data_IF_651856633541
#
_entry.id   IF_651856633541
#
_cell.length_a   1.000
_cell.length_b   1.000
_cell.length_c   1.000
_cell.angle_alpha   90.00
_cell.angle_beta   90.00
_cell.angle_gamma   90.00
#
_symmetry.space_group_name_H-M   'P 1'
#
loop_
_entity.id
_entity.type
_entity.pdbx_description
1 polymer ?
2 polymer ?
3 polymer ?
4 non-polymer ?
5 non-polymer ?
6 non-polymer ?
7 non-polymer ?
8 non-polymer ?
9 water ?
#
# COMPACT_ATOMS: atom_id res chain seq x y z
N UNK A 25 13.92 -11.17 -13.47
CA UNK A 25 13.54 -9.76 -13.41
C UNK A 25 12.13 -9.50 -13.89
N UNK A 26 11.15 -10.05 -13.16
CA UNK A 26 9.76 -9.88 -13.53
C UNK A 26 9.21 -8.56 -12.99
N UNK A 27 8.20 -8.04 -13.68
CA UNK A 27 7.57 -6.78 -13.31
C UNK A 27 6.06 -6.97 -13.22
N UNK A 28 5.40 -6.05 -12.53
CA UNK A 28 3.98 -6.14 -12.27
C UNK A 28 3.31 -4.78 -12.46
N UNK A 29 2.06 -4.81 -12.89
CA UNK A 29 1.18 -3.66 -12.88
C UNK A 29 -0.08 -4.02 -12.11
N UNK A 30 -0.51 -3.15 -11.21
CA UNK A 30 -1.68 -3.41 -10.37
C UNK A 30 -2.55 -2.18 -10.29
N UNK A 31 -3.87 -2.39 -10.32
CA UNK A 31 -4.85 -1.35 -10.11
C UNK A 31 -5.68 -1.68 -8.88
N UNK A 32 -5.99 -0.67 -8.08
CA UNK A 32 -6.72 -0.85 -6.83
C UNK A 32 -7.93 0.08 -6.83
N UNK A 33 -9.12 -0.48 -6.93
CA UNK A 33 -10.36 0.27 -6.90
C UNK A 33 -10.99 0.17 -5.52
N UNK A 34 -11.60 1.26 -5.07
CA UNK A 34 -12.29 1.28 -3.79
C UNK A 34 -13.54 2.14 -3.91
N UNK A 35 -14.70 1.57 -3.57
CA UNK A 35 -15.98 2.27 -3.62
C UNK A 35 -16.62 2.19 -2.25
N UNK A 36 -16.77 3.33 -1.58
CA UNK A 36 -17.36 3.41 -0.24
C UNK A 36 -18.68 4.14 -0.35
N UNK A 37 -19.75 3.48 0.10
CA UNK A 37 -21.08 4.07 0.04
C UNK A 37 -21.29 5.08 1.16
N UNK A 38 -22.16 6.05 0.90
CA UNK A 38 -22.50 7.10 1.84
C UNK A 38 -23.84 6.80 2.51
N UNK A 39 -24.10 7.39 3.68
CA UNK A 39 -25.41 7.23 4.30
C UNK A 39 -26.51 7.75 3.40
N UNK A 40 -27.67 7.08 3.46
CA UNK A 40 -28.78 7.40 2.58
C UNK A 40 -28.56 7.04 1.12
N UNK A 41 -27.58 6.18 0.82
CA UNK A 41 -27.28 5.76 -0.54
C UNK A 41 -26.95 6.95 -1.44
N UNK A 42 -26.24 7.93 -0.88
CA UNK A 42 -25.77 9.06 -1.65
C UNK A 42 -24.66 8.67 -2.61
N UNK A 43 -24.15 9.68 -3.32
CA UNK A 43 -23.07 9.47 -4.29
C UNK A 43 -21.86 8.89 -3.59
N UNK A 44 -21.49 7.64 -3.89
CA UNK A 44 -20.43 6.99 -3.13
C UNK A 44 -19.05 7.54 -3.47
N UNK A 45 -18.14 7.35 -2.53
CA UNK A 45 -16.74 7.72 -2.73
C UNK A 45 -16.04 6.64 -3.54
N UNK A 46 -15.35 7.06 -4.60
CA UNK A 46 -14.62 6.14 -5.47
C UNK A 46 -13.19 6.61 -5.62
N UNK A 47 -12.23 5.74 -5.31
CA UNK A 47 -10.81 6.03 -5.41
C UNK A 47 -10.14 4.90 -6.17
N UNK A 48 -9.37 5.25 -7.20
CA UNK A 48 -8.65 4.28 -8.01
C UNK A 48 -7.21 4.73 -8.15
N UNK A 49 -6.28 3.78 -7.99
CA UNK A 49 -4.85 4.05 -8.12
C UNK A 49 -4.23 2.97 -9.00
N UNK A 50 -3.12 3.32 -9.63
CA UNK A 50 -2.39 2.39 -10.47
C UNK A 50 -0.93 2.32 -10.07
N UNK A 51 -0.39 1.11 -10.10
CA UNK A 51 1.00 0.87 -9.70
C UNK A 51 1.71 0.07 -10.78
N UNK A 52 2.97 0.40 -11.01
CA UNK A 52 3.91 -0.45 -11.73
C UNK A 52 4.98 -0.85 -10.73
N UNK A 53 4.97 -2.12 -10.32
CA UNK A 53 5.78 -2.63 -9.21
C UNK A 53 5.40 -1.83 -7.97
N UNK A 54 6.30 -1.07 -7.36
CA UNK A 54 5.99 -0.30 -6.17
C UNK A 54 5.95 1.21 -6.46
N UNK A 55 5.58 1.59 -7.67
CA UNK A 55 5.54 2.98 -8.10
C UNK A 55 4.14 3.32 -8.59
N UNK A 56 3.47 4.22 -7.89
CA UNK A 56 2.17 4.72 -8.32
C UNK A 56 2.35 5.71 -9.47
N UNK A 57 1.52 5.56 -10.51
CA UNK A 57 1.63 6.40 -11.69
C UNK A 57 0.34 7.09 -12.09
N UNK A 58 -0.84 6.60 -11.67
CA UNK A 58 -2.11 7.26 -11.97
C UNK A 58 -2.98 7.22 -10.71
N UNK A 59 -3.98 8.10 -10.69
CA UNK A 59 -4.93 8.13 -9.59
C UNK A 59 -6.25 8.71 -10.07
N UNK A 60 -7.33 8.31 -9.41
CA UNK A 60 -8.64 8.91 -9.61
C UNK A 60 -9.32 9.02 -8.26
N UNK A 61 -9.98 10.15 -8.03
CA UNK A 61 -10.69 10.39 -6.78
C UNK A 61 -11.99 11.12 -7.10
N UNK A 62 -13.13 10.53 -6.73
CA UNK A 62 -14.41 11.16 -6.98
C UNK A 62 -14.55 12.47 -6.20
N UNK A 63 -13.81 12.62 -5.10
CA UNK A 63 -13.79 13.87 -4.34
C UNK A 63 -12.82 14.89 -4.92
N UNK A 64 -11.95 14.49 -5.85
CA UNK A 64 -11.08 15.45 -6.52
C UNK A 64 -11.88 16.32 -7.47
N UNK A 65 -11.38 17.54 -7.68
CA UNK A 65 -12.09 18.54 -8.49
C UNK A 65 -12.02 18.23 -9.98
N UNK A 66 -10.90 17.67 -10.45
CA UNK A 66 -10.74 17.46 -11.88
C UNK A 66 -11.72 16.45 -12.43
N UNK A 67 -12.11 15.46 -11.63
CA UNK A 67 -12.98 14.36 -12.05
C UNK A 67 -12.37 13.62 -13.25
N UNK A 68 -11.04 13.57 -13.30
CA UNK A 68 -10.32 12.95 -14.40
C UNK A 68 -9.25 12.01 -13.83
N UNK A 69 -8.74 11.14 -14.70
CA UNK A 69 -7.62 10.28 -14.35
C UNK A 69 -6.35 11.12 -14.30
N UNK A 70 -5.82 11.35 -13.10
CA UNK A 70 -4.69 12.27 -12.99
C UNK A 70 -3.37 11.51 -13.02
N UNK A 71 -2.32 12.14 -13.55
CA UNK A 71 -1.00 11.49 -13.54
C UNK A 71 -0.33 11.59 -12.18
N UNK A 72 0.51 10.59 -11.89
CA UNK A 72 1.25 10.56 -10.63
C UNK A 72 2.70 10.15 -10.81
N UNK A 73 3.18 10.02 -12.04
CA UNK A 73 4.57 9.70 -12.32
C UNK A 73 5.06 10.57 -13.47
N UNK A 74 6.36 10.86 -13.53
CA UNK A 74 6.86 11.69 -14.64
C UNK A 74 6.70 11.03 -16.00
N UNK A 75 6.88 9.71 -16.09
CA UNK A 75 6.86 9.04 -17.38
C UNK A 75 5.46 8.75 -17.90
N UNK A 76 4.42 9.02 -17.11
CA UNK A 76 3.05 8.80 -17.58
C UNK A 76 2.44 10.05 -18.20
N UNK A 77 2.97 11.23 -17.87
CA UNK A 77 2.46 12.47 -18.46
C UNK A 77 2.75 12.58 -19.95
N UNK A 78 3.60 11.70 -20.48
CA UNK A 78 3.88 11.68 -21.91
C UNK A 78 2.66 11.28 -22.73
N UNK A 79 1.70 10.56 -22.13
CA UNK A 79 0.55 10.07 -22.86
C UNK A 79 -0.34 11.23 -23.32
N UNK A 80 -0.95 11.04 -24.49
CA UNK A 80 -1.73 12.09 -25.11
C UNK A 80 -3.13 12.19 -24.54
N UNK A 81 -3.91 13.11 -25.11
CA UNK A 81 -5.27 13.34 -24.59
C UNK A 81 -6.21 12.19 -24.86
N UNK A 82 -5.99 11.42 -25.93
CA UNK A 82 -6.82 10.24 -26.18
C UNK A 82 -6.65 9.20 -25.08
N UNK A 83 -5.45 9.12 -24.50
CA UNK A 83 -5.23 8.19 -23.39
C UNK A 83 -6.04 8.59 -22.16
N UNK A 84 -5.88 9.83 -21.70
CA UNK A 84 -6.55 10.27 -20.49
C UNK A 84 -8.07 10.25 -20.64
N UNK A 85 -8.57 10.38 -21.87
CA UNK A 85 -10.02 10.31 -22.09
C UNK A 85 -10.53 8.89 -21.86
N UNK A 86 -9.93 7.91 -22.54
CA UNK A 86 -10.40 6.54 -22.43
C UNK A 86 -10.19 5.99 -21.02
N UNK A 87 -9.07 6.34 -20.38
CA UNK A 87 -8.83 5.89 -19.02
C UNK A 87 -9.82 6.50 -18.05
N UNK A 88 -10.24 7.75 -18.29
CA UNK A 88 -11.27 8.36 -17.44
C UNK A 88 -12.63 7.72 -17.68
N UNK A 89 -12.94 7.39 -18.94
CA UNK A 89 -14.21 6.75 -19.24
C UNK A 89 -14.32 5.38 -18.60
N UNK A 90 -13.24 4.60 -18.63
CA UNK A 90 -13.31 3.23 -18.15
C UNK A 90 -13.31 3.14 -16.62
N UNK A 91 -12.64 4.06 -15.93
CA UNK A 91 -12.71 4.06 -14.47
C UNK A 91 -14.05 4.59 -14.01
N UNK A 92 -14.66 5.50 -14.78
CA UNK A 92 -16.01 5.94 -14.47
C UNK A 92 -17.02 4.81 -14.66
N UNK A 93 -16.84 4.01 -15.71
CA UNK A 93 -17.77 2.93 -16.00
C UNK A 93 -17.77 1.90 -14.88
N UNK A 94 -16.59 1.60 -14.33
CA UNK A 94 -16.51 0.63 -13.25
C UNK A 94 -17.10 1.21 -11.96
N UNK A 95 -16.84 2.49 -11.68
CA UNK A 95 -17.36 3.11 -10.46
C UNK A 95 -18.88 3.12 -10.46
N UNK A 96 -19.49 3.43 -11.60
CA UNK A 96 -20.95 3.43 -11.70
C UNK A 96 -21.51 2.02 -11.55
N UNK A 97 -20.77 1.00 -11.99
CA UNK A 97 -21.21 -0.37 -11.80
C UNK A 97 -21.06 -0.80 -10.35
N UNK A 98 -19.96 -0.40 -9.71
CA UNK A 98 -19.81 -0.65 -8.28
C UNK A 98 -20.88 0.08 -7.47
N UNK A 99 -21.29 1.26 -7.94
CA UNK A 99 -22.33 2.01 -7.24
C UNK A 99 -23.66 1.26 -7.25
N UNK A 100 -24.00 0.63 -8.38
CA UNK A 100 -25.26 -0.11 -8.47
C UNK A 100 -25.17 -1.40 -7.65
N UNK A 101 -24.01 -2.06 -7.68
CA UNK A 101 -23.84 -3.29 -6.92
C UNK A 101 -23.90 -3.01 -5.42
N UNK A 102 -23.36 -1.88 -4.98
CA UNK A 102 -23.42 -1.53 -3.56
C UNK A 102 -24.85 -1.44 -3.06
N UNK A 103 -25.72 -0.80 -3.85
CA UNK A 103 -27.12 -0.72 -3.46
C UNK A 103 -27.83 -2.06 -3.54
N UNK A 104 -27.48 -2.86 -4.55
CA UNK A 104 -28.06 -4.20 -4.67
C UNK A 104 -27.65 -5.08 -3.49
N UNK A 105 -26.40 -4.96 -3.05
CA UNK A 105 -25.93 -5.76 -1.93
C UNK A 105 -26.48 -5.27 -0.61
N UNK A 106 -26.69 -3.96 -0.48
CA UNK A 106 -27.23 -3.42 0.78
C UNK A 106 -28.64 -3.93 1.04
N UNK A 107 -29.46 -4.01 -0.02
CA UNK A 107 -30.78 -4.59 0.12
C UNK A 107 -30.79 -6.10 0.21
N UNK A 108 -29.76 -6.75 -0.33
CA UNK A 108 -29.66 -8.20 -0.23
C UNK A 108 -29.39 -8.63 1.21
N UNK A 109 -28.49 -7.92 1.89
CA UNK A 109 -28.12 -8.26 3.26
C UNK A 109 -28.86 -7.42 4.29
N UNK A 110 -29.86 -6.65 3.87
CA UNK A 110 -30.70 -5.85 4.77
C UNK A 110 -29.85 -5.00 5.70
N UNK A 111 -28.85 -4.33 5.11
CA UNK A 111 -27.92 -3.52 5.88
C UNK A 111 -28.47 -2.10 6.03
N UNK A 112 -28.23 -1.51 7.20
CA UNK A 112 -28.84 -0.23 7.56
C UNK A 112 -28.52 0.85 6.52
N UNK A 113 -29.50 1.73 6.30
CA UNK A 113 -29.35 2.82 5.34
C UNK A 113 -28.43 3.93 5.86
N UNK A 114 -28.02 3.88 7.12
CA UNK A 114 -27.19 4.91 7.72
C UNK A 114 -25.72 4.50 7.82
N UNK A 115 -25.33 3.38 7.21
CA UNK A 115 -23.98 2.89 7.27
C UNK A 115 -23.24 3.04 5.95
N UNK A 116 -21.96 2.65 5.99
CA UNK A 116 -21.09 2.68 4.83
C UNK A 116 -20.61 1.27 4.52
N UNK A 117 -20.49 0.95 3.24
CA UNK A 117 -20.05 -0.36 2.79
C UNK A 117 -19.10 -0.19 1.62
N UNK A 118 -18.16 -1.13 1.49
CA UNK A 118 -17.05 -0.99 0.57
C UNK A 118 -17.00 -2.15 -0.42
N UNK A 119 -16.73 -1.83 -1.68
CA UNK A 119 -16.42 -2.80 -2.71
C UNK A 119 -15.02 -2.48 -3.24
N UNK A 120 -14.12 -3.45 -3.17
CA UNK A 120 -12.74 -3.29 -3.61
C UNK A 120 -12.45 -4.24 -4.76
N UNK A 121 -11.68 -3.77 -5.73
CA UNK A 121 -11.25 -4.58 -6.86
C UNK A 121 -9.75 -4.47 -7.01
N UNK A 122 -9.08 -5.61 -7.17
CA UNK A 122 -7.65 -5.65 -7.43
C UNK A 122 -7.42 -6.50 -8.68
N UNK A 123 -6.74 -5.93 -9.66
CA UNK A 123 -6.44 -6.66 -10.89
C UNK A 123 -5.12 -6.17 -11.47
N UNK A 124 -4.48 -7.03 -12.25
CA UNK A 124 -3.21 -6.69 -12.85
C UNK A 124 -2.61 -7.89 -13.55
N UNK A 125 -1.36 -7.72 -13.99
CA UNK A 125 -0.66 -8.74 -14.74
C UNK A 125 0.82 -8.75 -14.37
N UNK A 126 1.48 -9.86 -14.68
CA UNK A 126 2.91 -10.04 -14.46
C UNK A 126 3.59 -10.38 -15.78
N UNK A 127 4.76 -9.79 -16.00
CA UNK A 127 5.57 -10.07 -17.18
C UNK A 127 6.94 -10.53 -16.75
N UNK A 128 7.56 -11.38 -17.57
CA UNK A 128 8.91 -11.84 -17.33
C UNK A 128 9.93 -10.88 -17.90
N UNK A 129 11.21 -11.25 -17.81
CA UNK A 129 12.25 -10.39 -18.39
C UNK A 129 12.11 -10.19 -19.88
N UNK A 130 11.59 -11.18 -20.61
CA UNK A 130 11.36 -11.04 -22.04
C UNK A 130 10.09 -10.28 -22.38
N UNK A 131 9.30 -9.88 -21.37
CA UNK A 131 8.10 -9.12 -21.61
C UNK A 131 6.85 -9.92 -21.89
N UNK A 132 6.91 -11.25 -21.76
CA UNK A 132 5.75 -12.09 -22.04
C UNK A 132 4.85 -12.18 -20.81
N UNK A 133 3.61 -12.58 -21.04
CA UNK A 133 2.63 -12.70 -19.97
C UNK A 133 2.99 -13.86 -19.04
N UNK A 134 2.93 -13.60 -17.74
CA UNK A 134 3.20 -14.62 -16.72
C UNK A 134 1.92 -15.07 -16.02
N UNK A 135 1.22 -14.16 -15.34
CA UNK A 135 0.02 -14.52 -14.61
C UNK A 135 -0.87 -13.29 -14.50
N UNK A 136 -2.19 -13.52 -14.40
CA UNK A 136 -3.15 -12.46 -14.32
C UNK A 136 -3.89 -12.47 -12.99
N UNK A 137 -4.59 -11.36 -12.71
CA UNK A 137 -5.30 -11.24 -11.45
C UNK A 137 -6.58 -10.45 -11.64
N UNK A 138 -7.64 -10.87 -10.95
CA UNK A 138 -8.91 -10.15 -10.96
C UNK A 138 -9.74 -10.70 -9.80
N UNK A 139 -9.92 -9.91 -8.76
CA UNK A 139 -10.62 -10.37 -7.57
C UNK A 139 -11.25 -9.19 -6.86
N UNK A 140 -12.42 -9.43 -6.28
CA UNK A 140 -13.24 -8.41 -5.65
C UNK A 140 -13.45 -8.76 -4.18
N UNK A 141 -13.85 -7.76 -3.41
CA UNK A 141 -14.15 -7.94 -1.99
C UNK A 141 -15.29 -7.01 -1.60
N UNK A 142 -16.19 -7.50 -0.76
CA UNK A 142 -17.31 -6.71 -0.24
C UNK A 142 -17.19 -6.67 1.28
N UNK A 143 -17.15 -5.44 1.82
CA UNK A 143 -17.05 -5.20 3.26
C UNK A 143 -15.82 -5.87 3.89
N UNK A 144 -14.69 -5.90 3.17
CA UNK A 144 -13.45 -6.36 3.75
C UNK A 144 -13.11 -7.82 3.53
N UNK A 145 -14.05 -8.64 3.11
CA UNK A 145 -13.83 -10.07 2.91
C UNK A 145 -13.99 -10.43 1.44
N UNK A 146 -13.33 -11.52 1.05
CA UNK A 146 -13.33 -11.96 -0.34
C UNK A 146 -14.74 -12.16 -0.86
N UNK A 147 -14.98 -11.69 -2.09
CA UNK A 147 -16.28 -11.83 -2.76
C UNK A 147 -16.16 -12.83 -3.91
N UNK A 148 -15.43 -12.49 -4.96
CA UNK A 148 -15.21 -13.39 -6.08
C UNK A 148 -13.82 -13.12 -6.65
N UNK A 149 -13.18 -14.18 -7.16
CA UNK A 149 -11.81 -14.10 -7.63
C UNK A 149 -11.64 -14.95 -8.88
N UNK A 150 -10.89 -14.41 -9.84
CA UNK A 150 -10.56 -15.15 -11.05
C UNK A 150 -9.37 -16.06 -10.78
N UNK A 151 -9.57 -17.36 -10.98
CA UNK A 151 -8.52 -18.34 -10.70
C UNK A 151 -7.33 -18.14 -11.64
N UNK A 152 -6.22 -18.81 -11.31
CA UNK A 152 -4.99 -18.64 -12.06
C UNK A 152 -5.11 -19.09 -13.52
N UNK A 153 -6.04 -19.99 -13.81
CA UNK A 153 -6.26 -20.43 -15.19
C UNK A 153 -7.02 -19.42 -16.03
N UNK A 154 -7.53 -18.35 -15.42
CA UNK A 154 -8.24 -17.28 -16.12
C UNK A 154 -9.46 -17.81 -16.87
N UNK A 155 -10.03 -18.92 -16.40
CA UNK A 155 -11.23 -19.50 -17.01
C UNK A 155 -12.30 -19.87 -16.00
N UNK A 156 -12.01 -19.87 -14.70
CA UNK A 156 -12.99 -20.22 -13.68
C UNK A 156 -12.89 -19.22 -12.54
N UNK A 157 -13.94 -19.21 -11.71
CA UNK A 157 -14.04 -18.27 -10.61
C UNK A 157 -14.11 -19.01 -9.28
N UNK A 158 -13.66 -18.33 -8.22
CA UNK A 158 -13.79 -18.80 -6.85
C UNK A 158 -14.57 -17.74 -6.07
N UNK A 159 -15.81 -18.06 -5.72
CA UNK A 159 -16.72 -17.11 -5.10
C UNK A 159 -16.97 -17.46 -3.64
N UNK A 160 -17.44 -16.45 -2.90
CA UNK A 160 -17.74 -16.61 -1.49
C UNK A 160 -19.16 -17.14 -1.29
N UNK A 161 -19.81 -16.75 -0.20
CA UNK A 161 -21.10 -17.28 0.17
C UNK A 161 -22.24 -16.40 -0.32
N UNK A 162 -23.36 -17.04 -0.65
CA UNK A 162 -24.64 -16.37 -0.92
C UNK A 162 -24.59 -15.41 -2.10
N UNK A 163 -24.51 -14.10 -1.81
CA UNK A 163 -24.61 -13.11 -2.87
C UNK A 163 -23.50 -13.29 -3.90
N UNK A 164 -22.30 -13.67 -3.43
CA UNK A 164 -21.21 -13.96 -4.36
C UNK A 164 -21.50 -15.19 -5.21
N UNK A 165 -22.27 -16.14 -4.68
CA UNK A 165 -22.59 -17.34 -5.43
C UNK A 165 -23.55 -17.04 -6.58
N UNK A 166 -24.36 -15.99 -6.43
CA UNK A 166 -25.19 -15.55 -7.55
C UNK A 166 -24.33 -14.88 -8.61
N UNK A 167 -23.32 -14.11 -8.20
CA UNK A 167 -22.42 -13.49 -9.15
C UNK A 167 -21.64 -14.54 -9.93
N UNK A 168 -21.16 -15.59 -9.24
CA UNK A 168 -20.43 -16.65 -9.92
C UNK A 168 -21.31 -17.35 -10.95
N UNK A 169 -22.54 -17.69 -10.56
CA UNK A 169 -23.48 -18.26 -11.51
C UNK A 169 -23.77 -17.31 -12.66
N UNK A 170 -23.85 -16.01 -12.36
CA UNK A 170 -24.14 -15.02 -13.40
C UNK A 170 -22.96 -14.88 -14.37
N UNK A 171 -21.75 -14.78 -13.82
CA UNK A 171 -20.59 -14.58 -14.68
C UNK A 171 -20.21 -15.85 -15.44
N UNK A 172 -20.50 -17.02 -14.88
CA UNK A 172 -20.24 -18.26 -15.60
C UNK A 172 -21.15 -18.40 -16.82
N UNK A 173 -22.45 -18.11 -16.66
CA UNK A 173 -23.38 -18.23 -17.77
C UNK A 173 -23.11 -17.19 -18.85
N UNK A 174 -22.48 -16.08 -18.52
CA UNK A 174 -22.17 -15.03 -19.49
C UNK A 174 -20.78 -15.14 -20.09
N UNK A 175 -20.01 -16.15 -19.69
CA UNK A 175 -18.62 -16.33 -20.16
C UNK A 175 -17.78 -15.08 -19.91
N UNK A 176 -18.00 -14.44 -18.77
CA UNK A 176 -17.32 -13.18 -18.43
C UNK A 176 -15.82 -13.35 -18.29
N UNK A 177 -15.34 -14.55 -17.97
CA UNK A 177 -13.91 -14.74 -17.77
C UNK A 177 -13.12 -14.65 -19.06
N UNK A 178 -13.78 -14.79 -20.22
CA UNK A 178 -13.07 -14.76 -21.49
C UNK A 178 -12.52 -13.38 -21.78
N UNK A 179 -13.34 -12.34 -21.61
CA UNK A 179 -12.89 -10.98 -21.85
C UNK A 179 -12.02 -10.45 -20.70
N UNK A 180 -12.19 -10.98 -19.49
CA UNK A 180 -11.26 -10.67 -18.42
C UNK A 180 -9.88 -11.23 -18.72
N UNK A 181 -9.83 -12.46 -19.27
CA UNK A 181 -8.56 -13.05 -19.66
C UNK A 181 -7.93 -12.28 -20.82
N UNK A 182 -8.76 -11.76 -21.72
CA UNK A 182 -8.24 -11.04 -22.89
C UNK A 182 -7.53 -9.77 -22.47
N UNK A 183 -8.05 -9.07 -21.46
CA UNK A 183 -7.41 -7.85 -20.98
C UNK A 183 -6.10 -8.17 -20.26
N UNK A 184 -6.15 -9.13 -19.33
CA UNK A 184 -4.97 -9.43 -18.52
C UNK A 184 -3.82 -9.96 -19.36
N UNK A 185 -4.14 -10.79 -20.36
CA UNK A 185 -3.10 -11.32 -21.25
C UNK A 185 -2.80 -10.39 -22.42
N UNK A 186 -3.59 -9.35 -22.63
CA UNK A 186 -3.40 -8.49 -23.78
C UNK A 186 -3.08 -7.04 -23.45
N UNK A 187 -4.12 -6.23 -23.22
CA UNK A 187 -3.91 -4.80 -23.00
C UNK A 187 -3.06 -4.54 -21.77
N UNK A 188 -3.22 -5.36 -20.73
CA UNK A 188 -2.43 -5.19 -19.52
C UNK A 188 -0.95 -5.40 -19.81
N UNK A 189 -0.61 -6.47 -20.54
CA UNK A 189 0.78 -6.75 -20.85
C UNK A 189 1.35 -5.71 -21.80
N UNK A 190 0.57 -5.33 -22.82
CA UNK A 190 1.04 -4.37 -23.81
C UNK A 190 1.42 -3.04 -23.16
N UNK A 191 0.56 -2.53 -22.28
CA UNK A 191 0.81 -1.24 -21.66
C UNK A 191 1.81 -1.32 -20.52
N UNK A 192 1.92 -2.49 -19.87
CA UNK A 192 2.96 -2.64 -18.85
C UNK A 192 4.35 -2.54 -19.46
N UNK A 193 4.56 -3.12 -20.64
CA UNK A 193 5.83 -2.97 -21.32
C UNK A 193 6.07 -1.52 -21.72
N UNK A 194 5.02 -0.85 -22.22
CA UNK A 194 5.15 0.54 -22.61
C UNK A 194 5.54 1.42 -21.44
N UNK A 195 4.90 1.21 -20.29
CA UNK A 195 5.26 1.95 -19.08
C UNK A 195 6.69 1.62 -18.65
N UNK A 196 7.07 0.34 -18.73
CA UNK A 196 8.42 -0.05 -18.35
C UNK A 196 9.47 0.55 -19.26
N UNK A 197 9.13 0.76 -20.54
CA UNK A 197 10.09 1.36 -21.47
C UNK A 197 10.14 2.88 -21.33
N UNK A 198 8.97 3.52 -21.25
CA UNK A 198 8.94 4.97 -21.09
C UNK A 198 9.58 5.42 -19.78
N UNK A 199 9.47 4.59 -18.74
CA UNK A 199 10.06 4.93 -17.46
C UNK A 199 11.11 3.93 -17.01
N UNK A 200 11.96 3.48 -17.94
CA UNK A 200 13.00 2.52 -17.57
C UNK A 200 14.01 3.13 -16.61
N UNK A 201 14.22 4.44 -16.67
CA UNK A 201 15.11 5.11 -15.73
C UNK A 201 14.52 5.19 -14.32
N UNK A 202 13.22 4.92 -14.18
CA UNK A 202 12.55 4.93 -12.88
C UNK A 202 12.09 3.56 -12.43
N UNK A 203 11.61 2.73 -13.36
CA UNK A 203 11.03 1.44 -13.00
C UNK A 203 12.07 0.31 -13.03
N UNK A 204 13.00 0.35 -13.98
CA UNK A 204 14.00 -0.70 -14.12
C UNK A 204 15.29 -0.39 -13.36
N UNK A 205 15.26 0.55 -12.43
CA UNK A 205 16.40 0.86 -11.59
C UNK A 205 16.19 0.31 -10.19
N UNK A 206 17.30 0.00 -9.53
CA UNK A 206 17.28 -0.51 -8.15
C UNK A 206 18.10 0.43 -7.29
N UNK A 207 17.44 1.14 -6.38
CA UNK A 207 18.12 2.01 -5.43
C UNK A 207 18.50 1.20 -4.21
N UNK A 208 19.79 0.97 -3.95
CA UNK A 208 20.18 0.13 -2.81
C UNK A 208 19.92 0.82 -1.49
N UNK A 209 19.81 0.07 -0.40
CA UNK A 209 19.57 0.68 0.91
C UNK A 209 20.83 1.25 1.53
N UNK A 210 20.66 2.34 2.26
CA UNK A 210 21.73 2.96 3.03
C UNK A 210 21.62 2.45 4.47
N UNK A 211 22.57 1.61 4.86
CA UNK A 211 22.46 0.86 6.11
C UNK A 211 23.35 1.45 7.19
N UNK A 212 22.89 1.32 8.43
CA UNK A 212 23.67 1.68 9.61
C UNK A 212 23.00 1.03 10.83
N UNK A 213 23.68 1.11 11.97
CA UNK A 213 23.22 0.47 13.19
C UNK A 213 23.26 1.46 14.35
N UNK A 214 22.28 1.38 15.24
CA UNK A 214 22.19 2.22 16.41
C UNK A 214 22.18 1.36 17.67
N UNK A 215 22.44 2.01 18.80
CA UNK A 215 22.54 1.33 20.09
C UNK A 215 21.68 2.08 21.10
N UNK A 216 20.83 1.36 21.82
CA UNK A 216 19.90 1.95 22.78
C UNK A 216 19.87 1.10 24.04
N UNK A 217 20.50 1.55 25.12
CA UNK A 217 20.53 0.75 26.35
C UNK A 217 19.16 0.63 26.98
N UNK A 218 18.85 -0.57 27.44
CA UNK A 218 17.62 -0.80 28.20
C UNK A 218 17.88 -0.70 29.70
N UNK A 219 19.01 -1.22 30.15
CA UNK A 219 19.38 -1.15 31.56
C UNK A 219 20.91 -1.27 31.66
N UNK A 220 21.40 -1.77 32.79
CA UNK A 220 22.82 -2.06 32.94
C UNK A 220 23.18 -3.48 32.51
N UNK A 221 22.18 -4.29 32.15
CA UNK A 221 22.42 -5.66 31.72
C UNK A 221 22.00 -5.92 30.27
N UNK A 222 21.15 -5.10 29.69
CA UNK A 222 20.64 -5.32 28.35
C UNK A 222 20.66 -4.02 27.56
N UNK A 223 20.63 -4.16 26.23
CA UNK A 223 20.58 -3.02 25.33
C UNK A 223 19.99 -3.50 24.01
N UNK A 224 19.45 -2.54 23.24
CA UNK A 224 18.80 -2.82 21.97
C UNK A 224 19.70 -2.35 20.84
N UNK A 225 20.04 -3.26 19.94
CA UNK A 225 20.75 -2.93 18.70
C UNK A 225 19.73 -2.88 17.56
N UNK A 226 19.58 -1.71 16.96
CA UNK A 226 18.64 -1.51 15.86
C UNK A 226 19.40 -1.36 14.56
N UNK A 227 18.99 -2.13 13.55
CA UNK A 227 19.66 -2.20 12.26
C UNK A 227 18.78 -1.55 11.21
N UNK A 228 19.23 -0.43 10.65
CA UNK A 228 18.42 0.39 9.76
C UNK A 228 18.69 0.08 8.29
N UNK A 229 17.70 0.38 7.45
CA UNK A 229 17.83 0.29 6.01
C UNK A 229 16.94 1.37 5.41
N UNK A 230 17.55 2.40 4.84
CA UNK A 230 16.83 3.60 4.42
C UNK A 230 17.04 3.85 2.93
N UNK A 231 15.99 4.36 2.29
CA UNK A 231 16.08 4.83 0.92
C UNK A 231 16.30 3.76 -0.14
N UNK A 232 15.63 2.62 -0.02
CA UNK A 232 15.79 1.54 -0.98
C UNK A 232 14.53 1.40 -1.84
N UNK A 233 14.74 0.84 -3.04
CA UNK A 233 13.67 0.55 -3.99
C UNK A 233 14.14 -0.63 -4.83
N UNK A 234 13.30 -1.63 -5.06
CA UNK A 234 11.90 -1.78 -4.61
C UNK A 234 11.78 -2.12 -3.13
N UNK A 235 10.57 -2.35 -2.65
CA UNK A 235 10.33 -2.54 -1.22
C UNK A 235 10.74 -3.92 -0.71
N UNK A 236 10.98 -4.88 -1.60
CA UNK A 236 11.35 -6.23 -1.18
C UNK A 236 12.73 -6.21 -0.56
N UNK A 237 12.80 -6.52 0.73
CA UNK A 237 14.06 -6.50 1.48
C UNK A 237 13.97 -7.52 2.60
N UNK A 238 15.12 -8.02 3.04
CA UNK A 238 15.19 -9.03 4.08
C UNK A 238 16.22 -8.61 5.11
N UNK A 239 15.80 -8.58 6.38
CA UNK A 239 16.67 -8.25 7.50
C UNK A 239 16.66 -9.39 8.50
N UNK A 240 17.85 -9.90 8.85
CA UNK A 240 17.97 -11.03 9.75
C UNK A 240 19.14 -10.80 10.69
N UNK A 241 18.96 -11.18 11.95
CA UNK A 241 20.01 -11.13 12.96
C UNK A 241 20.68 -12.48 13.11
N UNK A 242 21.94 -12.45 13.57
CA UNK A 242 22.69 -13.65 13.85
C UNK A 242 23.50 -13.47 15.12
N UNK A 243 23.68 -14.56 15.87
CA UNK A 243 24.54 -14.57 17.05
C UNK A 243 25.58 -15.67 16.86
N UNK A 244 26.85 -15.26 16.74
CA UNK A 244 27.97 -16.18 16.52
C UNK A 244 27.80 -16.99 15.24
N UNK A 245 27.08 -16.43 14.26
CA UNK A 245 26.87 -17.07 12.99
C UNK A 245 25.55 -17.79 12.85
N UNK A 246 24.91 -18.12 13.97
CA UNK A 246 23.63 -18.83 13.95
C UNK A 246 22.48 -17.83 13.87
N UNK A 247 21.42 -18.22 13.18
CA UNK A 247 20.25 -17.36 13.05
C UNK A 247 19.64 -17.06 14.41
N UNK A 248 19.57 -15.78 14.76
CA UNK A 248 19.05 -15.34 16.06
C UNK A 248 17.62 -14.85 15.86
N UNK A 249 16.66 -15.63 16.37
CA UNK A 249 15.25 -15.25 16.33
C UNK A 249 14.68 -14.86 17.68
N UNK A 250 15.35 -15.23 18.77
CA UNK A 250 14.88 -14.86 20.10
C UNK A 250 15.04 -13.35 20.32
N UNK A 251 14.01 -12.72 20.87
CA UNK A 251 14.05 -11.31 21.25
C UNK A 251 14.38 -10.42 20.05
N UNK A 252 13.60 -10.58 18.99
CA UNK A 252 13.80 -9.84 17.75
C UNK A 252 12.50 -9.13 17.36
N UNK A 253 12.61 -7.84 17.04
CA UNK A 253 11.48 -7.06 16.54
C UNK A 253 11.78 -6.61 15.13
N UNK A 254 10.75 -6.62 14.28
CA UNK A 254 10.86 -6.24 12.88
C UNK A 254 9.60 -5.47 12.49
N UNK A 255 9.77 -4.20 12.15
CA UNK A 255 8.64 -3.38 11.71
C UNK A 255 8.41 -3.59 10.22
N UNK A 256 7.20 -3.32 9.78
CA UNK A 256 6.87 -3.50 8.37
C UNK A 256 7.52 -2.41 7.53
N UNK A 257 7.75 -2.73 6.26
CA UNK A 257 8.37 -1.78 5.34
C UNK A 257 7.47 -0.58 5.14
N UNK A 258 7.97 0.60 5.50
CA UNK A 258 7.19 1.82 5.45
C UNK A 258 7.69 2.73 4.33
N UNK A 259 6.81 3.52 3.72
CA UNK A 259 7.25 4.44 2.66
C UNK A 259 7.90 5.68 3.24
N UNK A 260 8.95 6.15 2.57
CA UNK A 260 9.62 7.36 3.00
C UNK A 260 8.94 8.62 2.48
N UNK A 261 8.08 8.49 1.47
CA UNK A 261 7.42 9.63 0.88
C UNK A 261 8.10 10.20 -0.35
N UNK A 262 9.28 9.71 -0.71
CA UNK A 262 10.02 10.19 -1.86
C UNK A 262 10.16 9.13 -2.96
N UNK A 263 9.44 8.01 -2.83
CA UNK A 263 9.57 6.90 -3.74
C UNK A 263 10.36 5.74 -3.22
N UNK A 264 11.13 5.95 -2.15
CA UNK A 264 11.91 4.89 -1.51
C UNK A 264 11.21 4.42 -0.25
N UNK A 265 11.81 3.44 0.43
CA UNK A 265 11.19 2.80 1.58
C UNK A 265 12.19 2.70 2.72
N UNK A 266 11.65 2.39 3.90
CA UNK A 266 12.43 2.22 5.12
C UNK A 266 12.02 0.95 5.83
N UNK A 267 12.94 0.40 6.63
CA UNK A 267 12.69 -0.78 7.44
C UNK A 267 13.86 -0.98 8.39
N UNK A 268 13.57 -1.39 9.62
CA UNK A 268 14.63 -1.69 10.57
C UNK A 268 14.28 -2.94 11.37
N UNK A 269 15.32 -3.58 11.89
CA UNK A 269 15.20 -4.76 12.74
C UNK A 269 15.95 -4.52 14.04
N UNK A 270 15.37 -4.99 15.15
CA UNK A 270 15.96 -4.79 16.47
C UNK A 270 16.15 -6.12 17.16
N UNK A 271 17.07 -6.11 18.13
CA UNK A 271 17.35 -7.29 18.95
C UNK A 271 17.86 -6.81 20.30
N UNK A 272 17.44 -7.49 21.36
CA UNK A 272 17.89 -7.18 22.72
C UNK A 272 19.08 -8.07 23.04
N UNK A 273 20.22 -7.46 23.33
CA UNK A 273 21.45 -8.20 23.58
C UNK A 273 21.94 -7.91 24.99
N UNK A 274 22.58 -8.86 25.66
CA UNK A 274 23.17 -8.56 26.97
C UNK A 274 24.37 -7.64 26.84
N UNK A 275 24.63 -6.88 27.90
CA UNK A 275 25.70 -5.89 27.88
C UNK A 275 27.05 -6.57 27.68
N UNK A 276 27.89 -5.95 26.85
CA UNK A 276 29.21 -6.46 26.54
C UNK A 276 29.26 -7.49 25.44
N UNK A 277 28.11 -7.95 24.94
CA UNK A 277 28.05 -8.95 23.88
C UNK A 277 27.46 -8.39 22.59
N UNK A 278 27.53 -7.08 22.39
CA UNK A 278 26.95 -6.47 21.19
C UNK A 278 27.65 -6.96 19.93
N UNK A 279 28.97 -7.13 19.99
CA UNK A 279 29.72 -7.55 18.81
C UNK A 279 29.52 -9.01 18.47
N UNK A 280 28.85 -9.78 19.32
CA UNK A 280 28.48 -11.15 18.96
C UNK A 280 27.38 -11.18 17.92
N UNK A 281 26.64 -10.09 17.74
CA UNK A 281 25.46 -10.06 16.89
C UNK A 281 25.77 -9.33 15.59
N UNK A 282 25.26 -9.86 14.49
CA UNK A 282 25.45 -9.30 13.16
C UNK A 282 24.12 -9.17 12.46
N UNK A 283 23.93 -8.04 11.77
CA UNK A 283 22.74 -7.79 10.97
C UNK A 283 23.04 -8.09 9.51
N UNK A 284 22.12 -8.78 8.84
CA UNK A 284 22.29 -9.20 7.46
C UNK A 284 21.17 -8.62 6.60
N UNK A 285 21.55 -7.94 5.53
CA UNK A 285 20.61 -7.21 4.68
C UNK A 285 20.67 -7.82 3.28
N UNK A 286 19.52 -8.22 2.76
CA UNK A 286 19.39 -8.76 1.41
C UNK A 286 18.44 -7.88 0.62
N UNK A 287 18.91 -7.35 -0.50
CA UNK A 287 18.11 -6.48 -1.35
C UNK A 287 18.55 -6.65 -2.79
N UNK A 288 17.62 -6.39 -3.72
CA UNK A 288 17.93 -6.56 -5.14
C UNK A 288 19.02 -5.61 -5.59
N UNK A 289 19.04 -4.40 -5.04
CA UNK A 289 20.05 -3.41 -5.42
C UNK A 289 21.44 -3.66 -4.87
N UNK A 290 21.62 -4.70 -4.05
CA UNK A 290 22.93 -5.03 -3.51
C UNK A 290 23.55 -6.15 -4.32
N UNK A 291 24.74 -5.96 -4.88
CA UNK A 291 25.43 -7.09 -5.55
C UNK A 291 25.83 -8.18 -4.58
N UNK A 292 26.19 -7.83 -3.34
CA UNK A 292 26.51 -8.78 -2.30
C UNK A 292 25.71 -8.44 -1.05
N UNK A 293 25.16 -9.43 -0.36
CA UNK A 293 24.43 -9.14 0.89
C UNK A 293 25.34 -8.49 1.91
N UNK A 294 24.82 -7.45 2.56
CA UNK A 294 25.57 -6.69 3.54
C UNK A 294 25.51 -7.33 4.92
N UNK A 295 26.57 -7.11 5.70
CA UNK A 295 26.65 -7.59 7.07
C UNK A 295 27.12 -6.44 7.95
N UNK A 296 26.41 -6.20 9.05
CA UNK A 296 26.72 -5.11 9.96
C UNK A 296 26.91 -5.64 11.37
N UNK A 297 28.03 -5.27 11.98
CA UNK A 297 28.32 -5.57 13.37
C UNK A 297 28.57 -4.28 14.12
N UNK A 298 28.14 -4.22 15.38
CA UNK A 298 28.33 -3.02 16.18
C UNK A 298 29.82 -2.74 16.37
N UNK A 299 30.21 -1.49 16.16
CA UNK A 299 31.61 -1.10 16.25
C UNK A 299 31.90 -0.32 17.53
N UNK B 1 -19.49 -7.56 7.76
CA UNK B 1 -18.24 -6.82 7.71
C UNK B 1 -17.14 -7.47 8.52
N UNK B 2 -15.91 -7.39 8.01
CA UNK B 2 -14.72 -7.64 8.81
C UNK B 2 -14.01 -6.30 9.00
N UNK B 3 -13.68 -5.97 10.24
CA UNK B 3 -13.03 -4.72 10.56
C UNK B 3 -11.65 -4.99 11.13
N UNK B 4 -10.70 -4.11 10.83
CA UNK B 4 -9.32 -4.28 11.24
C UNK B 4 -8.80 -3.01 11.88
N UNK B 5 -8.07 -3.17 12.99
CA UNK B 5 -7.47 -2.06 13.72
C UNK B 5 -6.25 -1.54 12.96
N UNK B 6 -6.11 -0.22 12.80
CA UNK B 6 -4.96 0.31 12.06
C UNK B 6 -3.67 0.16 12.83
N UNK B 7 -2.58 0.01 12.07
CA UNK B 7 -1.23 0.03 12.61
C UNK B 7 -0.61 1.39 12.33
N UNK B 8 0.02 1.99 13.34
CA UNK B 8 0.49 3.36 13.26
C UNK B 8 2.00 3.38 13.42
N UNK B 9 2.69 4.03 12.47
CA UNK B 9 4.12 4.28 12.55
C UNK B 9 4.39 5.76 12.37
N UNK B 10 5.15 6.34 13.29
CA UNK B 10 5.56 7.74 13.21
C UNK B 10 7.06 7.79 13.03
N UNK B 11 7.52 8.54 12.03
CA UNK B 11 8.93 8.57 11.67
C UNK B 11 9.16 9.74 10.73
N UNK B 12 10.43 9.97 10.41
CA UNK B 12 10.84 11.03 9.50
C UNK B 12 11.39 10.44 8.22
N UNK B 13 11.27 11.22 7.13
CA UNK B 13 11.77 10.77 5.83
C UNK B 13 13.28 10.56 5.87
N UNK B 14 14.01 11.52 6.43
CA UNK B 14 15.44 11.45 6.63
C UNK B 14 15.77 11.39 8.11
N UNK B 15 16.96 10.91 8.48
CA UNK B 15 17.32 10.88 9.90
C UNK B 15 17.21 12.26 10.54
N UNK B 16 16.70 12.28 11.76
CA UNK B 16 16.44 13.54 12.45
C UNK B 16 17.73 14.31 12.70
N UNK B 17 17.72 15.59 12.36
CA UNK B 17 18.86 16.48 12.59
C UNK B 17 18.31 17.83 13.01
N UNK B 18 18.50 18.19 14.28
CA UNK B 18 17.92 19.41 14.82
C UNK B 18 18.41 20.64 14.06
N UNK B 19 17.47 21.36 13.45
CA UNK B 19 17.75 22.60 12.75
C UNK B 19 17.54 22.51 11.25
N UNK B 20 17.46 21.31 10.71
CA UNK B 20 17.30 21.08 9.28
C UNK B 20 15.89 20.61 8.98
N UNK B 21 15.31 21.14 7.89
CA UNK B 21 13.97 20.76 7.50
C UNK B 21 13.93 19.30 7.05
N UNK B 22 12.78 18.66 7.27
CA UNK B 22 12.61 17.25 6.96
C UNK B 22 11.14 17.03 6.62
N UNK B 23 10.67 15.80 6.80
CA UNK B 23 9.27 15.45 6.57
C UNK B 23 8.83 14.49 7.65
N UNK B 24 7.78 14.84 8.39
CA UNK B 24 7.23 13.97 9.42
C UNK B 24 6.15 13.10 8.82
N UNK B 25 6.33 11.79 8.88
CA UNK B 25 5.42 10.84 8.30
C UNK B 25 4.64 10.10 9.37
N UNK B 26 3.38 9.77 9.04
CA UNK B 26 2.55 8.89 9.87
C UNK B 26 1.92 7.86 8.95
N UNK B 27 2.36 6.61 9.05
CA UNK B 27 1.94 5.54 8.15
C UNK B 27 0.92 4.68 8.87
N UNK B 28 -0.34 4.73 8.40
CA UNK B 28 -1.42 3.90 8.93
C UNK B 28 -1.71 2.81 7.91
N UNK B 29 -1.79 1.57 8.38
CA UNK B 29 -1.97 0.43 7.49
C UNK B 29 -2.73 -0.67 8.23
N UNK B 30 -3.21 -1.64 7.45
CA UNK B 30 -3.87 -2.79 8.03
C UNK B 30 -5.21 -2.51 8.67
N UNK B 31 -5.97 -1.53 8.16
CA UNK B 31 -7.25 -1.17 8.73
C UNK B 31 -8.36 -1.34 7.69
N UNK B 32 -9.58 -1.44 8.19
CA UNK B 32 -10.77 -1.59 7.36
C UNK B 32 -11.99 -1.23 8.20
N UNK B 33 -12.92 -0.40 7.70
CA UNK B 33 -12.94 0.24 6.37
C UNK B 33 -11.95 1.39 6.23
N UNK B 34 -12.04 2.13 5.11
CA UNK B 34 -11.03 3.12 4.78
C UNK B 34 -11.26 4.47 5.45
N UNK B 35 -12.47 4.73 5.96
CA UNK B 35 -12.73 6.00 6.64
C UNK B 35 -11.91 6.07 7.92
N UNK B 36 -11.04 7.06 8.01
CA UNK B 36 -10.09 7.16 9.11
C UNK B 36 -9.70 8.62 9.28
N UNK B 37 -9.53 9.04 10.53
CA UNK B 37 -9.14 10.41 10.87
C UNK B 37 -7.72 10.40 11.40
N UNK B 38 -6.81 11.07 10.69
CA UNK B 38 -5.40 11.11 11.06
C UNK B 38 -4.96 12.57 11.11
N UNK B 39 -4.43 12.99 12.26
CA UNK B 39 -3.89 14.32 12.44
C UNK B 39 -2.46 14.23 12.95
N UNK B 40 -1.64 15.19 12.53
CA UNK B 40 -0.26 15.31 13.00
C UNK B 40 -0.19 16.44 14.02
N UNK B 41 0.32 16.13 15.21
CA UNK B 41 0.34 17.07 16.32
C UNK B 41 1.75 17.59 16.57
N UNK B 42 1.85 18.86 16.94
CA UNK B 42 3.09 19.48 17.37
C UNK B 42 2.85 20.06 18.76
N UNK B 43 3.46 19.45 19.78
CA UNK B 43 3.24 19.82 21.18
C UNK B 43 1.77 19.73 21.56
N UNK B 44 1.04 18.79 20.96
CA UNK B 44 -0.37 18.60 21.24
C UNK B 44 -1.31 19.36 20.33
N UNK B 45 -0.81 20.30 19.53
CA UNK B 45 -1.63 21.11 18.65
C UNK B 45 -1.62 20.53 17.24
N UNK B 46 -2.80 20.50 16.61
CA UNK B 46 -2.93 19.91 15.29
C UNK B 46 -2.21 20.76 14.26
N UNK B 47 -1.29 20.14 13.50
CA UNK B 47 -0.67 20.80 12.38
C UNK B 47 -1.71 21.01 11.29
N UNK B 48 -1.76 22.23 10.74
CA UNK B 48 -2.86 22.59 9.84
C UNK B 48 -2.68 21.98 8.45
N UNK B 49 -1.66 22.41 7.73
CA UNK B 49 -1.43 21.95 6.36
C UNK B 49 -0.75 20.58 6.40
N UNK B 50 -1.55 19.53 6.19
CA UNK B 50 -1.05 18.16 6.18
C UNK B 50 -1.69 17.42 5.01
N UNK B 51 -0.87 16.89 4.12
CA UNK B 51 -1.35 16.12 2.97
C UNK B 51 -1.21 14.63 3.24
N UNK B 52 -1.84 13.83 2.38
CA UNK B 52 -1.80 12.39 2.49
C UNK B 52 -1.76 11.77 1.11
N UNK B 53 -1.36 10.50 1.06
CA UNK B 53 -1.27 9.78 -0.20
C UNK B 53 -2.65 9.29 -0.64
N UNK B 54 -2.69 8.75 -1.86
CA UNK B 54 -3.94 8.23 -2.39
C UNK B 54 -4.26 6.87 -1.76
N UNK B 55 -5.56 6.60 -1.64
CA UNK B 55 -6.00 5.39 -0.95
C UNK B 55 -5.63 4.15 -1.74
N UNK B 56 -4.92 3.22 -1.08
CA UNK B 56 -4.59 1.93 -1.65
C UNK B 56 -4.70 0.88 -0.55
N UNK B 57 -4.74 -0.39 -0.95
CA UNK B 57 -4.88 -1.47 0.00
C UNK B 57 -3.93 -2.60 -0.35
N UNK B 58 -3.69 -3.47 0.62
CA UNK B 58 -2.75 -4.57 0.47
C UNK B 58 -3.47 -5.79 -0.12
N UNK B 59 -2.79 -6.93 -0.16
CA UNK B 59 -3.37 -8.14 -0.74
C UNK B 59 -4.43 -8.75 0.15
N UNK B 60 -4.47 -8.38 1.44
CA UNK B 60 -5.50 -8.83 2.36
C UNK B 60 -6.68 -7.85 2.43
N UNK B 61 -6.79 -6.94 1.46
CA UNK B 61 -7.84 -5.94 1.31
C UNK B 61 -7.77 -4.82 2.35
N UNK B 62 -6.77 -4.83 3.23
CA UNK B 62 -6.66 -3.78 4.23
C UNK B 62 -5.95 -2.55 3.66
N UNK B 63 -6.50 -1.37 3.96
CA UNK B 63 -6.02 -0.14 3.36
C UNK B 63 -4.76 0.36 4.05
N UNK B 64 -4.05 1.26 3.37
CA UNK B 64 -2.90 1.94 3.95
C UNK B 64 -2.83 3.36 3.39
N UNK B 65 -2.35 4.28 4.23
CA UNK B 65 -2.23 5.69 3.86
C UNK B 65 -0.99 6.26 4.51
N UNK B 66 -0.44 7.30 3.89
CA UNK B 66 0.74 8.00 4.42
C UNK B 66 0.39 9.47 4.59
N UNK B 67 0.31 9.91 5.85
CA UNK B 67 0.09 11.31 6.17
C UNK B 67 1.42 11.96 6.50
N UNK B 68 1.74 13.05 5.81
CA UNK B 68 3.03 13.68 5.92
C UNK B 68 2.89 15.20 5.92
N UNK B 69 3.94 15.86 6.41
CA UNK B 69 4.01 17.31 6.41
C UNK B 69 5.48 17.71 6.51
N UNK B 70 5.75 18.97 6.16
CA UNK B 70 7.10 19.52 6.28
C UNK B 70 7.29 20.09 7.68
N UNK B 71 8.40 19.72 8.32
CA UNK B 71 8.69 20.20 9.66
C UNK B 71 10.20 20.27 9.85
N UNK B 72 10.60 20.88 10.97
CA UNK B 72 12.01 20.96 11.36
C UNK B 72 12.11 20.53 12.81
N UNK B 73 12.71 19.37 13.09
CA UNK B 73 12.75 18.88 14.48
C UNK B 73 13.73 19.67 15.33
N UNK B 74 13.36 19.87 16.59
CA UNK B 74 14.27 20.47 17.55
C UNK B 74 14.42 19.53 18.75
N UNK B 75 15.11 19.99 19.80
CA UNK B 75 15.31 19.15 20.97
C UNK B 75 14.11 19.15 21.90
N UNK B 76 13.38 20.25 21.97
CA UNK B 76 12.29 20.39 22.93
C UNK B 76 10.91 20.21 22.31
N UNK B 77 10.75 20.45 21.01
CA UNK B 77 9.44 20.31 20.38
C UNK B 77 9.06 18.84 20.26
N UNK B 78 7.80 18.55 20.57
CA UNK B 78 7.25 17.20 20.49
C UNK B 78 6.38 17.06 19.25
N UNK B 79 6.32 15.84 18.74
CA UNK B 79 5.50 15.52 17.58
C UNK B 79 4.83 14.18 17.80
N UNK B 80 3.62 14.04 17.28
CA UNK B 80 2.85 12.81 17.45
C UNK B 80 1.85 12.67 16.32
N UNK B 81 1.18 11.53 16.28
CA UNK B 81 0.15 11.25 15.30
C UNK B 81 -1.09 10.73 16.02
N UNK B 82 -2.23 11.36 15.75
CA UNK B 82 -3.50 11.02 16.39
C UNK B 82 -4.40 10.37 15.35
N UNK B 83 -4.75 9.10 15.57
CA UNK B 83 -5.54 8.32 14.62
C UNK B 83 -6.85 7.94 15.30
N UNK B 84 -7.96 8.19 14.60
CA UNK B 84 -9.28 7.77 15.05
C UNK B 84 -9.92 6.89 13.98
N UNK B 85 -10.51 5.78 14.40
CA UNK B 85 -11.09 4.82 13.49
C UNK B 85 -12.33 4.21 14.15
N UNK B 86 -13.16 3.58 13.33
CA UNK B 86 -14.36 2.95 13.86
C UNK B 86 -14.03 1.79 14.78
N UNK B 87 -12.83 1.21 14.65
CA UNK B 87 -12.40 0.11 15.50
C UNK B 87 -11.74 0.59 16.79
N UNK B 88 -11.52 1.89 16.95
CA UNK B 88 -10.89 2.45 18.12
C UNK B 88 -11.94 3.12 19.00
N UNK B 89 -12.05 2.67 20.25
CA UNK B 89 -12.95 3.31 21.20
C UNK B 89 -12.51 4.75 21.47
N UNK B 90 -11.23 4.94 21.77
CA UNK B 90 -10.60 6.23 21.94
C UNK B 90 -9.54 6.44 20.87
N UNK B 91 -9.36 7.67 20.39
CA UNK B 91 -8.30 7.92 19.40
C UNK B 91 -6.93 7.58 19.96
N UNK B 92 -6.14 6.89 19.14
CA UNK B 92 -4.81 6.46 19.54
C UNK B 92 -3.78 7.50 19.12
N UNK B 93 -2.94 7.91 20.06
CA UNK B 93 -1.91 8.91 19.83
C UNK B 93 -0.55 8.24 19.98
N UNK B 94 0.22 8.23 18.88
CA UNK B 94 1.54 7.63 18.86
C UNK B 94 2.56 8.76 18.78
N UNK B 95 3.46 8.81 19.75
CA UNK B 95 4.47 9.86 19.79
C UNK B 95 5.60 9.55 18.82
N UNK B 96 6.25 10.61 18.34
CA UNK B 96 7.40 10.45 17.46
C UNK B 96 8.65 10.12 18.25
N UNK B 97 9.45 9.19 17.73
CA UNK B 97 10.71 8.81 18.32
C UNK B 97 11.76 8.76 17.22
N UNK B 98 12.77 9.62 17.32
CA UNK B 98 13.81 9.66 16.31
C UNK B 98 14.66 8.40 16.26
N UNK B 99 14.57 7.54 17.27
CA UNK B 99 15.27 6.27 17.29
C UNK B 99 14.45 5.13 16.72
N UNK B 100 13.24 5.40 16.23
CA UNK B 100 12.39 4.37 15.65
C UNK B 100 11.69 4.88 14.39
N UNK C 1 -2.87 1.18 -18.73
CA UNK C 1 -4.24 1.23 -19.21
C UNK C 1 -5.13 0.34 -18.36
N UNK C 2 -6.27 0.87 -17.93
CA UNK C 2 -7.15 0.18 -16.99
C UNK C 2 -8.04 -0.83 -17.70
N UNK C 3 -8.78 -1.62 -16.92
CA UNK C 3 -9.67 -2.63 -17.47
C UNK C 3 -10.82 -1.98 -18.23
N UNK C 4 -11.11 -2.53 -19.40
CA UNK C 4 -12.16 -2.03 -20.28
C UNK C 4 -13.40 -2.91 -20.32
N UNK C 5 -13.40 -4.05 -19.64
CA UNK C 5 -14.55 -4.94 -19.57
C UNK C 5 -15.20 -4.76 -18.19
N UNK C 6 -16.37 -4.12 -18.18
CA UNK C 6 -17.05 -3.75 -16.94
C UNK C 6 -18.13 -4.77 -16.67
N UNK C 7 -17.98 -5.53 -15.60
CA UNK C 7 -18.90 -6.60 -15.24
C UNK C 7 -19.81 -6.15 -14.10
N UNK C 8 -21.10 -6.40 -14.25
CA UNK C 8 -22.06 -6.15 -13.19
C UNK C 8 -22.15 -7.40 -12.30
N UNK C 9 -21.88 -7.22 -11.01
CA UNK C 9 -21.85 -8.37 -10.11
C UNK C 9 -23.24 -8.94 -9.86
N UNK C 10 -24.28 -8.11 -9.93
CA UNK C 10 -25.63 -8.57 -9.71
C UNK C 10 -26.61 -7.88 -10.66
#
# INVERSE_FOLDING_TARGET
MAVMAPRTLLLLLSGALALTQTWAGSHSMRYFYTSVSRPGRGEPRFIAVGYVDDTQFVRFDSDAASQRMEPRAPWIEQEGPEYWDQETRNVKAQSQTDRVDLGTLRGYYNQSEDGSHTIQIMYGCDVGPDGRFLRGYRQDAYDGKDYIALNEDLRSWTAADMAAQITKRKWEAAHAAEQQRAYLEGRCVEWLRRYLENGKETLQRTDPPKTHMTHHPISDHEATLRCWALGFYPAEITLTWQRDGEDQTQDTELVETRPAGDGTFQKWAAVVVPSGEEQRYTCHVQHEGLPKPLTLRWELSSQPTIPIVGIIAGLVLLGAVITGAVVAAVMWRRKSSDRKGGSYTQAASSDSAQGSDVSLTACKV
MIQRTPKIQVYSRHPAENGKSNFLNCYVSGFHPSDIEVDLLKNGERIEKVEHSDLSFSKDWSFYLLYYTEFTPTEKDEYACRVNHVTLSQPKIVKWDRDM
SVLNDILARL
#
